data_IF_679199379275
#
_entry.id   IF_679199379275
#
_cell.length_a   1.000
_cell.length_b   1.000
_cell.length_c   1.000
_cell.angle_alpha   90.00
_cell.angle_beta   90.00
_cell.angle_gamma   90.00
#
_symmetry.space_group_name_H-M   'P 1'
#
loop_
_entity.id
_entity.type
_entity.pdbx_description
1 polymer ?
#
# COMPACT_ATOMS: atom_id res chain seq x y z
N UNK A 1 -8.62 -33.57 15.63
CA UNK A 1 -8.19 -33.29 14.19
C UNK A 1 -8.87 -32.12 13.30
N UNK A 2 -10.17 -32.54 13.13
CA UNK A 2 -10.89 -31.74 12.25
C UNK A 2 -10.50 -29.67 12.72
N UNK A 3 -10.44 -29.54 14.07
CA UNK A 3 -10.24 -28.27 14.91
C UNK A 3 -8.98 -27.48 14.25
N UNK A 4 -8.12 -28.45 14.65
CA UNK A 4 -6.60 -28.15 14.31
C UNK A 4 -6.16 -27.68 12.72
N UNK A 5 -7.11 -28.45 12.30
CA UNK A 5 -6.89 -28.30 10.58
C UNK A 5 -7.68 -27.24 10.26
N UNK A 6 -8.77 -26.10 10.39
CA UNK A 6 -9.14 -25.33 10.43
C UNK A 6 -8.52 -24.04 11.12
N UNK A 7 -7.57 -23.86 12.04
CA UNK A 7 -6.63 -23.19 12.73
C UNK A 7 -5.48 -23.04 11.71
N UNK A 8 -5.15 -24.14 11.68
CA UNK A 8 -3.73 -24.17 10.45
C UNK A 8 -4.30 -23.37 9.19
N UNK A 9 -5.48 -23.62 8.84
CA UNK A 9 -5.79 -23.01 7.11
C UNK A 9 -5.73 -21.55 7.51
N UNK A 10 -6.37 -21.30 8.73
CA UNK A 10 -6.33 -19.36 8.97
C UNK A 10 -5.29 -19.24 9.26
N UNK A 11 -4.55 -19.49 9.77
CA UNK A 11 -2.74 -19.14 9.97
C UNK A 11 -2.10 -19.00 8.15
N UNK A 12 -2.42 -19.81 7.45
CA UNK A 12 -1.95 -19.70 5.93
C UNK A 12 -2.41 -18.47 5.51
N UNK A 13 -3.77 -18.39 5.58
CA UNK A 13 -4.65 -16.74 5.20
C UNK A 13 -3.93 -15.64 5.29
N UNK A 14 -3.45 -15.67 6.98
CA UNK A 14 -3.11 -14.09 7.53
C UNK A 14 -1.64 -13.97 6.74
N UNK A 15 -0.74 -14.55 6.13
CA UNK A 15 0.04 -14.62 5.92
C UNK A 15 0.31 -13.65 4.52
N UNK A 16 -1.12 -13.22 3.91
CA UNK A 16 -1.39 -12.41 3.22
C UNK A 16 -1.09 -10.77 3.40
N UNK A 17 -1.22 -10.43 4.62
CA UNK A 17 -1.28 -9.38 4.79
C UNK A 17 0.43 -8.46 4.81
N UNK A 18 1.11 -8.69 3.63
CA UNK A 18 2.37 -8.19 2.78
C UNK A 18 2.38 -6.75 3.69
N UNK A 19 3.76 -5.89 3.34
CA UNK A 19 3.22 -4.64 3.30
C UNK A 19 3.19 -4.04 1.73
N UNK A 20 3.58 -4.88 0.95
CA UNK A 20 3.11 -4.41 -0.62
C UNK A 20 1.59 -4.38 -0.53
N UNK A 21 0.80 -5.24 -0.13
CA UNK A 21 -0.08 -5.39 -0.16
C UNK A 21 -0.87 -3.72 0.40
N UNK A 22 -0.53 -3.59 1.77
CA UNK A 22 -1.05 -2.32 2.44
C UNK A 22 -0.33 -1.33 1.63
N UNK A 23 0.38 -1.16 1.04
CA UNK A 23 1.01 -0.22 0.09
C UNK A 23 0.26 -0.37 -0.94
N UNK A 24 -0.01 -1.08 -1.78
CA UNK A 24 -0.60 -1.10 -3.13
C UNK A 24 -1.96 -0.28 -2.46
N UNK A 25 -3.00 -1.03 -1.70
CA UNK A 25 -4.14 -0.60 -0.50
C UNK A 25 -4.24 0.96 -0.32
N UNK A 26 -3.36 1.48 0.11
CA UNK A 26 -3.04 3.03 0.24
C UNK A 26 -3.03 3.45 -0.69
N UNK A 27 -2.24 3.14 -2.14
CA UNK A 27 -1.80 4.01 -2.86
C UNK A 27 -2.80 3.66 -3.96
N UNK A 28 -3.71 2.95 -3.74
CA UNK A 28 -5.48 2.96 -4.59
C UNK A 28 -6.48 4.09 -4.24
N UNK A 29 -6.10 3.99 -2.86
CA UNK A 29 -6.97 5.43 -2.02
C UNK A 29 -6.79 6.83 -2.47
N UNK A 30 -5.26 6.70 -2.57
CA UNK A 30 -4.40 8.30 -2.58
C UNK A 30 -5.30 8.54 -4.12
N UNK A 31 -5.17 7.21 -5.20
CA UNK A 31 -5.40 7.54 -6.31
C UNK A 31 -7.11 8.61 -6.49
N UNK A 32 -7.82 7.47 -5.95
CA UNK A 32 -9.16 7.60 -5.64
C UNK A 32 -9.53 9.73 -5.05
N UNK A 33 -8.76 9.85 -4.26
CA UNK A 33 -8.47 11.42 -3.85
C UNK A 33 -8.40 12.01 -4.69
N UNK A 34 -7.11 12.01 -5.95
CA UNK A 34 -6.47 12.82 -6.74
C UNK A 34 -7.89 12.90 -7.90
N UNK A 35 -8.59 11.80 -7.69
CA UNK A 35 -10.28 11.87 -8.70
C UNK A 35 -11.01 13.18 -8.22
N UNK A 36 -11.12 13.33 -7.05
CA UNK A 36 -12.33 13.58 -6.56
C UNK A 36 -11.86 15.58 -6.50
N UNK A 37 -10.34 15.65 -7.14
CA UNK A 37 -10.03 17.13 -7.53
C UNK A 37 -10.87 17.78 -8.56
N UNK A 38 -11.26 18.69 -8.59
CA UNK A 38 -11.93 19.74 -9.39
C UNK A 38 -11.73 20.05 -10.79
N UNK A 39 -10.05 20.72 -10.48
CA UNK A 39 -9.22 21.41 -11.42
C UNK A 39 -8.59 20.06 -12.35
N UNK A 40 -8.27 19.75 -13.38
CA UNK A 40 -8.07 19.21 -14.22
C UNK A 40 -6.33 19.43 -13.72
N UNK A 41 -5.97 20.51 -13.85
CA UNK A 41 -4.20 20.31 -13.72
C UNK A 41 -3.89 19.78 -12.22
N UNK A 42 -4.52 19.77 -11.45
CA UNK A 42 -4.47 19.75 -9.61
C UNK A 42 -4.45 18.08 -9.91
N UNK A 43 -5.74 17.59 -11.04
CA UNK A 43 -5.88 15.96 -10.96
C UNK A 43 -4.75 15.65 -11.32
N UNK A 44 -4.06 15.91 -12.38
CA UNK A 44 -2.96 15.46 -13.32
C UNK A 44 -1.97 15.10 -12.42
N UNK A 45 -1.61 16.14 -12.18
CA UNK A 45 -0.50 16.43 -11.24
C UNK A 45 -0.75 15.84 -10.01
N UNK A 46 -1.59 15.39 -9.59
CA UNK A 46 -2.00 14.31 -8.09
C UNK A 46 -1.63 13.10 -8.74
N UNK A 47 -1.94 12.45 -9.97
CA UNK A 47 -1.99 11.17 -10.47
C UNK A 47 -0.54 10.58 -11.07
N UNK A 48 -0.03 11.98 -11.21
CA UNK A 48 1.96 11.50 -11.63
C UNK A 48 2.66 11.38 -10.56
N UNK A 49 2.27 12.24 -9.00
CA UNK A 49 2.94 12.21 -7.96
C UNK A 49 2.53 10.72 -7.39
N UNK A 50 1.36 10.54 -7.52
CA UNK A 50 1.25 8.89 -6.61
C UNK A 50 1.63 7.90 -7.54
N UNK A 51 1.34 8.16 -8.91
CA UNK A 51 1.41 6.60 -9.90
C UNK A 51 3.36 7.04 -9.76
N UNK A 52 4.05 7.82 -9.48
CA UNK A 52 5.53 7.67 -10.00
C UNK A 52 5.88 7.16 -8.89
N UNK A 53 5.63 7.36 -7.44
CA UNK A 53 5.98 6.14 -6.18
C UNK A 53 5.82 4.68 -6.37
N UNK A 54 7.44 4.12 -6.64
CA UNK A 54 6.94 3.02 -6.39
C UNK A 54 7.14 1.87 -4.98
N UNK A 55 6.52 0.72 -4.76
CA UNK A 55 6.58 0.25 -3.56
C UNK A 55 8.46 0.24 -2.98
N UNK A 56 9.50 0.04 -3.93
CA UNK A 56 11.07 0.24 -3.32
C UNK A 56 11.24 1.13 -3.19
N UNK A 57 10.64 2.21 -3.40
CA UNK A 57 11.09 3.61 -3.21
C UNK A 57 10.36 4.29 -2.02
N UNK A 58 9.17 3.73 -1.93
CA UNK A 58 8.62 3.79 -0.70
C UNK A 58 9.44 3.21 0.58
N UNK A 59 9.96 1.52 0.46
CA UNK A 59 10.64 0.97 0.67
C UNK A 59 11.62 1.35 1.79
N UNK A 60 12.48 2.06 0.70
CA UNK A 60 14.23 2.81 0.90
C UNK A 60 13.74 3.93 1.83
N UNK A 61 13.20 4.65 1.37
CA UNK A 61 12.55 6.14 2.26
C UNK A 61 11.90 5.70 3.87
N UNK A 62 10.89 4.57 3.93
CA UNK A 62 10.71 4.11 5.11
C UNK A 62 12.01 3.37 6.12
N UNK A 63 12.67 2.97 5.67
CA UNK A 63 14.29 2.06 5.95
C UNK A 63 14.97 3.58 6.39
N UNK A 64 15.29 4.34 5.17
CA UNK A 64 16.33 5.41 5.71
C UNK A 64 15.82 6.74 6.58
N UNK A 65 14.56 6.49 6.82
CA UNK A 65 13.30 7.27 8.23
C UNK A 65 13.98 6.51 9.43
N UNK A 66 14.06 5.06 9.67
CA UNK A 66 13.94 4.20 10.86
C UNK A 66 15.58 4.64 11.03
N UNK A 67 16.66 4.37 10.50
CA UNK A 67 18.33 4.77 10.58
C UNK A 67 18.47 5.99 11.34
N UNK A 68 17.44 6.87 11.12
CA UNK A 68 17.83 8.61 11.62
C UNK A 68 17.57 8.84 12.99
N UNK A 69 16.76 7.34 13.61
CA UNK A 69 16.06 7.44 14.78
C UNK A 69 17.09 6.51 15.87
#
# INVERSE_FOLDING_TARGET
MKRVMLTALLALAASGCTRQAWYEGFKSQQRLQCEHLTQDYERQRCLERVNGLTYDQYQRQTEALKERQ
#
